data_IF_559276268865
#
_entry.id   IF_559276268865
#
_cell.length_a   1.000
_cell.length_b   1.000
_cell.length_c   1.000
_cell.angle_alpha   90.00
_cell.angle_beta   90.00
_cell.angle_gamma   90.00
#
_symmetry.space_group_name_H-M   'P 1'
#
loop_
_entity.id
_entity.type
_entity.pdbx_description
1 polymer ?
#
# COMPACT_ATOMS: atom_id res chain seq x y z
N UNK A 1 -0.33 12.16 4.91
CA UNK A 1 -1.72 11.94 3.58
C UNK A 1 -1.09 10.74 3.31
N UNK A 2 -1.49 10.46 1.87
CA UNK A 2 -0.78 9.20 0.90
C UNK A 2 -0.98 9.82 -0.35
N UNK A 3 -0.26 9.07 -0.82
CA UNK A 3 -0.35 9.38 -2.58
C UNK A 3 0.42 8.17 -3.30
N UNK A 4 -0.06 8.10 -4.90
CA UNK A 4 -0.15 6.87 -5.29
C UNK A 4 -0.64 6.76 -7.02
N UNK A 5 -1.21 5.80 -7.32
CA UNK A 5 -1.81 5.63 -8.12
C UNK A 5 -3.86 4.45 -8.27
N UNK A 6 -4.22 5.00 -8.59
CA UNK A 6 -5.89 4.08 -9.41
C UNK A 6 -5.57 2.91 -9.69
N UNK A 7 -6.25 1.71 -9.79
CA UNK A 7 -5.89 0.53 -10.23
C UNK A 7 -7.06 0.16 -10.84
N UNK A 8 -7.66 0.13 -12.20
CA UNK A 8 -8.69 -0.67 -12.65
C UNK A 8 -8.40 -1.78 -13.89
N UNK A 9 -8.95 -2.64 -13.03
CA UNK A 9 -8.57 -3.84 -14.71
C UNK A 9 -6.99 -4.24 -14.39
N UNK A 10 -6.39 -4.22 -12.91
CA UNK A 10 -5.02 -4.44 -12.86
C UNK A 10 -4.12 -3.47 -13.61
N UNK A 11 -4.40 -2.42 -14.11
CA UNK A 11 -3.43 -1.44 -14.42
C UNK A 11 -3.87 -0.32 -13.80
N UNK A 12 -2.52 0.53 -13.34
CA UNK A 12 -2.58 1.82 -13.25
C UNK A 12 -2.98 2.82 -13.95
N UNK A 13 -4.15 3.21 -13.71
CA UNK A 13 -5.08 4.59 -14.76
C UNK A 13 -4.53 5.71 -14.41
N UNK A 14 -4.78 6.65 -13.08
CA UNK A 14 -4.49 7.68 -13.12
C UNK A 14 -3.88 8.33 -12.01
N UNK A 15 -2.89 9.30 -11.31
CA UNK A 15 -2.89 9.83 -10.38
C UNK A 15 -3.22 10.32 -9.06
N UNK A 16 -3.27 9.39 -7.93
CA UNK A 16 -3.96 10.15 -7.03
C UNK A 16 -3.25 10.99 -5.90
N UNK A 17 -4.13 11.75 -5.22
CA UNK A 17 -2.80 12.90 -3.98
C UNK A 17 -3.99 12.74 -2.72
N UNK A 18 -3.16 12.99 -1.31
CA UNK A 18 -4.23 13.61 -0.20
C UNK A 18 -5.38 12.85 -0.24
N UNK A 19 -4.78 11.70 0.06
CA UNK A 19 -5.59 10.53 0.33
C UNK A 19 -5.66 9.72 1.56
N UNK A 20 -6.88 9.58 2.68
CA UNK A 20 -6.08 9.14 3.67
C UNK A 20 -6.71 7.84 3.45
N UNK A 21 -5.84 7.05 4.42
CA UNK A 21 -5.95 5.20 4.63
C UNK A 21 -6.45 4.96 5.78
N UNK A 22 -7.27 4.45 6.39
CA UNK A 22 -7.73 4.07 7.63
C UNK A 22 -8.21 2.49 7.55
N UNK A 23 -7.18 1.77 8.53
CA UNK A 23 -7.05 -0.07 9.01
C UNK A 23 -6.87 0.17 10.24
N UNK A 24 -7.38 -0.83 10.99
CA UNK A 24 -6.27 -1.43 12.33
C UNK A 24 -5.89 -2.48 12.00
N UNK A 25 -4.17 -2.03 12.87
CA UNK A 25 -3.44 -2.61 13.03
C UNK A 25 -3.10 -4.37 12.61
N UNK A 26 -4.07 -4.87 13.19
CA UNK A 26 -4.19 -5.93 13.51
C UNK A 26 -5.08 -6.68 12.05
N UNK A 27 -6.38 -5.95 11.68
CA UNK A 27 -6.72 -6.33 10.70
C UNK A 27 -5.85 -5.97 9.36
N UNK A 28 -5.00 -5.24 9.39
CA UNK A 28 -3.88 -4.94 8.24
C UNK A 28 -3.00 -6.05 7.86
N UNK A 29 -2.35 -6.24 8.70
CA UNK A 29 -1.28 -7.42 8.83
C UNK A 29 -2.55 -8.93 8.06
N UNK A 30 -3.69 -9.27 8.92
CA UNK A 30 -3.45 -10.40 8.60
C UNK A 30 -4.95 -10.23 7.34
N UNK A 31 -5.01 -9.10 6.51
CA UNK A 31 -5.91 -8.90 5.46
C UNK A 31 -4.74 -8.67 4.21
N UNK A 32 -3.28 -8.86 4.68
CA UNK A 32 -2.19 -9.09 3.42
C UNK A 32 -2.50 -10.28 2.40
N UNK A 33 -2.99 -9.92 1.40
CA UNK A 33 -3.19 -10.98 -0.20
C UNK A 33 -2.34 -11.56 -1.17
N UNK A 34 -1.37 -10.73 -1.26
CA UNK A 34 -0.04 -10.64 -1.92
C UNK A 34 0.83 -10.50 -0.86
N UNK A 35 2.17 -10.72 -1.95
CA UNK A 35 3.48 -10.61 -1.27
C UNK A 35 4.31 -10.69 -2.87
N UNK A 36 5.02 -9.78 -3.19
CA UNK A 36 5.77 -9.34 -4.21
C UNK A 36 7.03 -9.81 -3.41
N UNK A 37 7.66 -10.51 -5.26
CA UNK A 37 9.14 -10.56 -4.87
C UNK A 37 10.18 -9.43 -5.00
N UNK A 38 10.09 -8.18 -4.62
CA UNK A 38 10.33 -7.38 -4.79
C UNK A 38 11.10 -6.77 -3.23
N UNK A 39 11.70 -7.32 -3.08
CA UNK A 39 12.44 -6.99 -1.00
C UNK A 39 13.28 -5.83 -1.38
N UNK A 40 13.05 -4.74 -0.52
CA UNK A 40 13.66 -3.56 -0.58
C UNK A 40 14.25 -3.25 0.46
N UNK A 41 15.59 -3.55 1.32
CA UNK A 41 16.47 -2.92 2.28
C UNK A 41 16.39 -1.12 2.40
N UNK A 42 15.78 -0.49 3.49
CA UNK A 42 16.01 0.92 3.88
C UNK A 42 17.64 0.98 4.02
N UNK A 43 17.88 2.25 3.03
CA UNK A 43 18.97 2.24 2.56
C UNK A 43 20.00 2.99 3.62
N UNK A 44 19.82 3.19 5.09
CA UNK A 44 20.50 3.90 6.18
C UNK A 44 20.47 2.96 7.23
N UNK A 45 19.68 1.84 7.27
CA UNK A 45 19.43 1.29 8.52
C UNK A 45 19.31 -0.41 8.02
N UNK A 46 20.24 -0.82 7.43
CA UNK A 46 19.71 -2.63 6.55
C UNK A 46 19.56 -3.65 7.55
N UNK A 47 19.05 -3.46 8.46
CA UNK A 47 17.83 -4.75 8.96
C UNK A 47 16.06 -4.47 8.91
N UNK A 48 15.87 -3.44 8.02
CA UNK A 48 14.40 -3.28 8.35
C UNK A 48 14.47 -2.86 6.04
N UNK A 49 13.65 -4.16 6.12
CA UNK A 49 13.10 -4.14 4.68
C UNK A 49 11.77 -4.55 4.35
N UNK A 50 10.91 -4.69 3.29
CA UNK A 50 9.80 -4.80 2.80
C UNK A 50 9.65 -4.97 1.21
N UNK A 51 9.11 -6.10 0.65
CA UNK A 51 8.87 -5.98 -0.66
C UNK A 51 7.00 -5.05 -0.26
N UNK A 52 6.93 -5.49 -1.84
CA UNK A 52 5.62 -4.67 -1.95
C UNK A 52 4.25 -5.51 -1.02
N UNK A 53 3.29 -5.22 -0.77
CA UNK A 53 2.03 -6.05 -0.66
C UNK A 53 0.89 -5.36 -1.02
N UNK A 54 -0.14 -5.87 -0.68
CA UNK A 54 -1.59 -5.65 -1.07
C UNK A 54 -2.33 -6.04 0.12
N UNK A 55 -3.27 -5.14 0.91
CA UNK A 55 -3.89 -5.27 1.60
C UNK A 55 -5.38 -5.21 1.55
N UNK A 56 -6.41 -6.39 1.62
CA UNK A 56 -7.97 -6.06 0.94
C UNK A 56 -8.00 -5.53 2.52
N UNK A 57 -9.61 -4.78 2.39
CA UNK A 57 -10.31 -4.11 3.07
C UNK A 57 -10.08 -2.56 3.53
N UNK A 58 -8.91 -2.56 3.02
CA UNK A 58 -8.59 -0.90 3.32
C UNK A 58 -9.89 0.16 3.41
N UNK A 59 -10.20 1.08 4.24
CA UNK A 59 -10.82 2.32 3.74
C UNK A 59 -9.71 3.23 3.43
N UNK A 60 -10.81 4.07 2.48
CA UNK A 60 -9.74 5.28 1.73
C UNK A 60 -10.76 6.36 1.53
N UNK A 61 -10.16 7.47 2.53
CA UNK A 61 -10.82 8.50 2.33
C UNK A 61 -10.03 10.18 1.94
N UNK A 62 -11.34 10.68 1.29
CA UNK A 62 -10.81 12.02 0.29
C UNK A 62 -10.76 11.31 -1.32
N UNK A 63 -11.03 12.14 -2.00
CA UNK A 63 -11.25 12.19 -3.36
C UNK A 63 -10.96 13.51 -4.07
N UNK A 64 -9.86 14.13 -4.13
CA UNK A 64 -10.06 15.03 -5.21
C UNK A 64 -9.09 14.89 -7.10
#
# INVERSE_FOLDING_TARGET
SAQGFWIEDGKQTFPVNNVTIAIPLDQMLNNISAIGDDLLFLPFGGALGTPTFRVDGVMIGGTS
#
